data_IF_105710685285
#
_entry.id   IF_105710685285
#
_cell.length_a   1.000
_cell.length_b   1.000
_cell.length_c   1.000
_cell.angle_alpha   90.00
_cell.angle_beta   90.00
_cell.angle_gamma   90.00
#
_symmetry.space_group_name_H-M   'P 1'
#
loop_
_entity.id
_entity.type
_entity.pdbx_description
1 polymer ?
#
# COMPACT_ATOMS: atom_id res chain seq x y z
N UNK A 1 -20.30 -7.58 -18.95
CA UNK A 1 -18.92 -7.80 -18.34
C UNK A 1 -17.56 -7.25 -18.96
N UNK A 2 -17.11 -6.79 -18.61
CA UNK A 2 -15.73 -6.02 -18.86
C UNK A 2 -15.36 -6.84 -18.44
N UNK A 3 -14.35 -7.64 -19.47
CA UNK A 3 -13.23 -9.20 -19.20
C UNK A 3 -12.33 -8.00 -18.77
N UNK A 4 -11.23 -8.41 -17.52
CA UNK A 4 -10.12 -7.51 -17.05
C UNK A 4 -8.88 -7.64 -18.52
N UNK A 5 -8.64 -6.56 -18.91
CA UNK A 5 -7.42 -6.67 -19.75
C UNK A 5 -6.14 -7.59 -19.30
N UNK A 6 -5.59 -7.38 -17.95
CA UNK A 6 -4.96 -8.31 -17.67
C UNK A 6 -5.27 -9.08 -15.70
N UNK A 7 -4.95 -10.62 -16.18
CA UNK A 7 -5.66 -11.35 -14.65
C UNK A 7 -5.04 -10.67 -13.39
N UNK A 8 -5.73 -10.86 -12.53
CA UNK A 8 -5.07 -10.80 -11.51
C UNK A 8 -3.84 -12.49 -10.96
N UNK A 9 -2.72 -12.67 -10.90
CA UNK A 9 -2.04 -13.85 -10.88
C UNK A 9 -2.35 -14.26 -9.60
N UNK A 10 -2.13 -15.52 -9.41
CA UNK A 10 -2.17 -16.31 -7.78
C UNK A 10 -0.91 -17.01 -7.99
N UNK A 11 -0.78 -18.24 -6.62
CA UNK A 11 0.63 -18.55 -7.26
C UNK A 11 0.57 -19.46 -7.96
N UNK A 12 -0.64 -20.24 -8.47
CA UNK A 12 -1.26 -21.44 -9.86
C UNK A 12 -0.74 -20.49 -10.90
N UNK A 13 -1.50 -19.29 -10.84
CA UNK A 13 -1.19 -18.94 -12.79
C UNK A 13 -0.33 -18.22 -12.72
N UNK A 14 0.37 -17.39 -11.84
CA UNK A 14 1.53 -16.65 -11.96
C UNK A 14 2.65 -17.99 -12.68
N UNK A 15 3.82 -17.06 -13.56
CA UNK A 15 4.78 -17.56 -14.28
C UNK A 15 6.23 -18.47 -12.74
N UNK A 16 6.46 -19.25 -13.56
CA UNK A 16 7.37 -19.93 -12.81
C UNK A 16 8.82 -18.81 -12.36
N UNK A 17 9.33 -17.85 -12.82
CA UNK A 17 10.07 -17.41 -12.18
C UNK A 17 9.76 -16.21 -11.35
N UNK A 18 8.34 -16.00 -11.19
CA UNK A 18 7.93 -15.02 -10.25
C UNK A 18 6.80 -15.37 -9.03
N UNK A 19 6.92 -16.79 -8.81
CA UNK A 19 6.15 -17.73 -8.29
C UNK A 19 6.90 -17.71 -6.48
N UNK A 20 8.22 -17.47 -6.76
CA UNK A 20 8.65 -17.40 -5.39
C UNK A 20 8.50 -16.21 -4.61
N UNK A 21 8.98 -14.93 -5.76
CA UNK A 21 8.34 -13.49 -5.32
C UNK A 21 6.84 -13.61 -5.00
N UNK A 22 5.82 -13.76 -5.35
CA UNK A 22 4.48 -14.15 -4.86
C UNK A 22 4.15 -14.94 -3.67
N UNK A 23 5.25 -15.65 -3.26
CA UNK A 23 5.14 -16.87 -2.12
C UNK A 23 5.59 -16.00 -1.33
N UNK A 24 6.53 -15.27 -1.12
CA UNK A 24 7.34 -14.31 0.21
C UNK A 24 6.58 -13.49 0.52
N UNK A 25 6.07 -12.69 -0.90
CA UNK A 25 4.57 -11.32 -0.39
C UNK A 25 3.49 -12.35 0.22
N UNK A 26 3.24 -13.44 0.09
CA UNK A 26 2.02 -13.76 0.71
C UNK A 26 2.57 -14.19 2.12
N UNK A 27 3.62 -14.82 2.28
CA UNK A 27 4.02 -15.29 3.72
C UNK A 27 4.36 -13.49 4.20
N UNK A 28 4.48 -12.82 4.18
CA UNK A 28 4.94 -11.56 5.00
C UNK A 28 3.91 -10.49 4.70
N UNK A 29 3.03 -11.28 4.21
CA UNK A 29 1.30 -9.91 4.39
C UNK A 29 0.11 -11.13 4.96
N UNK A 30 0.51 -11.69 5.66
CA UNK A 30 -1.05 -12.59 6.85
C UNK A 30 -1.32 -13.50 5.71
N UNK A 31 -0.28 -14.26 4.41
CA UNK A 31 -1.33 -15.52 3.76
C UNK A 31 -2.16 -14.66 2.89
N UNK A 32 -1.83 -14.22 2.29
CA UNK A 32 -2.25 -13.67 1.18
C UNK A 32 -1.72 -12.47 0.03
N UNK A 33 -2.44 -13.02 -1.15
CA UNK A 33 -1.35 -11.76 -1.94
C UNK A 33 -2.21 -10.70 -2.36
N UNK A 34 -1.66 -9.43 -2.06
CA UNK A 34 -2.63 -8.31 -2.30
C UNK A 34 -3.14 -7.95 -4.13
N UNK A 35 -4.33 -7.85 -4.68
CA UNK A 35 -4.76 -7.89 -5.80
C UNK A 35 -3.39 -7.03 -6.61
N UNK A 36 -2.75 -5.74 -6.51
CA UNK A 36 -1.76 -4.99 -6.74
C UNK A 36 -0.90 -5.71 -7.16
N UNK A 37 -0.26 -6.68 -6.36
CA UNK A 37 1.03 -7.83 -6.79
C UNK A 37 0.89 -8.68 -7.80
N UNK A 38 -0.97 -9.40 -7.75
CA UNK A 38 -1.29 -10.22 -8.60
C UNK A 38 -1.45 -9.51 -9.93
N UNK A 39 -1.69 -8.36 -9.77
CA UNK A 39 -2.02 -7.48 -10.97
C UNK A 39 -0.22 -7.12 -11.98
N UNK A 40 0.50 -6.46 -11.24
CA UNK A 40 2.02 -6.48 -11.41
C UNK A 40 2.59 -7.08 -11.88
N UNK A 41 2.20 -8.83 -11.44
CA UNK A 41 2.72 -9.69 -11.83
C UNK A 41 2.74 -10.55 -13.50
N UNK A 42 1.91 -9.75 -14.06
CA UNK A 42 1.71 -10.02 -15.74
C UNK A 42 2.72 -9.61 -16.42
N UNK A 43 3.87 -8.69 -15.55
CA UNK A 43 5.33 -7.91 -15.84
C UNK A 43 6.28 -8.66 -14.71
N UNK A 44 6.96 -9.06 -15.21
CA UNK A 44 8.53 -9.24 -14.33
C UNK A 44 8.93 -7.80 -13.61
N UNK A 45 9.15 -6.92 -14.85
CA UNK A 45 9.68 -5.57 -14.54
C UNK A 45 8.60 -4.18 -14.01
N UNK A 46 7.84 -4.90 -14.23
CA UNK A 46 6.39 -3.76 -13.40
C UNK A 46 6.26 -4.21 -11.75
N UNK A 47 6.30 -5.64 -11.92
CA UNK A 47 6.72 -5.80 -10.17
C UNK A 47 7.68 -5.08 -9.48
N UNK A 48 9.22 -5.51 -10.22
CA UNK A 48 10.14 -5.33 -9.78
C UNK A 48 10.25 -3.92 -9.41
N UNK A 49 10.08 -2.93 -10.26
CA UNK A 49 10.20 -1.46 -10.17
C UNK A 49 9.05 -1.34 -9.07
N UNK A 50 7.85 -1.99 -9.00
CA UNK A 50 6.71 -1.37 -7.65
C UNK A 50 7.33 -1.74 -6.33
N UNK A 51 8.57 -3.01 -6.48
CA UNK A 51 8.84 -3.66 -4.71
C UNK A 51 10.15 -2.61 -4.46
N UNK A 52 10.99 -2.32 -5.44
CA UNK A 52 12.38 -1.20 -5.60
C UNK A 52 11.85 0.05 -5.16
N UNK A 53 10.75 0.82 -5.90
CA UNK A 53 10.95 2.03 -5.18
C UNK A 53 9.66 1.86 -3.79
N UNK A 54 8.97 0.75 -3.87
CA UNK A 54 8.65 0.52 -2.10
C UNK A 54 9.64 0.68 -0.81
N UNK A 55 11.06 -0.47 -1.56
CA UNK A 55 12.17 -0.62 -0.89
C UNK A 55 12.82 0.69 -0.32
N UNK A 56 12.60 1.72 -1.73
CA UNK A 56 13.59 2.83 -2.03
C UNK A 56 12.83 3.49 -0.58
N UNK A 57 11.35 3.55 -0.45
CA UNK A 57 10.85 4.31 0.39
C UNK A 57 10.66 4.20 1.70
N UNK A 58 11.30 2.75 1.98
CA UNK A 58 11.06 2.18 3.42
C UNK A 58 12.45 3.11 3.98
N UNK A 59 13.30 3.18 3.69
CA UNK A 59 14.80 4.06 3.80
C UNK A 59 14.71 5.31 4.17
N UNK A 60 13.49 6.26 3.04
CA UNK A 60 13.20 7.76 3.66
C UNK A 60 13.66 8.38 5.24
N UNK A 61 13.92 9.68 4.96
CA UNK A 61 14.08 10.15 6.57
C UNK A 61 12.64 10.27 7.04
N UNK A 62 11.81 9.67 6.30
CA UNK A 62 9.94 9.92 7.03
C UNK A 62 9.80 8.50 7.58
N UNK A 63 9.76 8.90 9.19
CA UNK A 63 9.25 7.31 10.43
C UNK A 63 8.27 6.27 9.11
N UNK A 64 7.82 5.54 10.04
CA UNK A 64 6.61 4.38 9.64
C UNK A 64 5.55 5.59 9.98
N UNK A 65 4.73 6.03 10.85
CA UNK A 65 3.62 6.53 10.63
C UNK A 65 3.22 7.99 9.53
N UNK A 66 4.43 8.72 9.87
CA UNK A 66 4.84 9.56 8.66
C UNK A 66 4.76 9.34 7.24
N UNK A 67 5.30 8.23 6.63
CA UNK A 67 4.86 7.31 5.75
C UNK A 67 3.90 7.01 5.29
N UNK A 68 2.91 6.77 6.34
CA UNK A 68 1.47 6.09 6.35
C UNK A 68 0.68 7.13 6.34
N UNK A 69 0.72 8.55 6.42
CA UNK A 69 0.39 10.15 6.29
C UNK A 69 0.32 10.30 4.86
N UNK A 70 1.34 9.89 4.25
CA UNK A 70 1.49 10.75 3.13
C UNK A 70 1.04 9.57 2.36
N UNK A 71 0.70 8.40 2.39
CA UNK A 71 0.37 7.67 1.25
C UNK A 71 -0.98 7.62 1.83
N UNK A 72 -2.14 7.81 2.87
CA UNK A 72 -3.47 7.76 2.91
C UNK A 72 -3.61 8.93 2.39
N UNK A 73 -3.33 10.24 2.51
CA UNK A 73 -3.75 11.17 1.75
C UNK A 73 -3.05 11.36 0.29
N UNK A 74 -2.20 10.51 0.16
CA UNK A 74 -2.27 11.07 -1.51
C UNK A 74 -3.31 9.53 -1.88
N UNK A 75 -3.35 8.83 -1.64
CA UNK A 75 -4.82 7.75 -2.07
C UNK A 75 -6.18 8.51 -1.83
N UNK A 76 -6.39 9.26 -0.78
CA UNK A 76 -7.48 10.24 -0.54
C UNK A 76 -7.83 11.57 -1.82
N UNK A 77 -6.87 11.70 -1.91
CA UNK A 77 -6.63 13.00 -2.80
C UNK A 77 -6.78 12.71 -4.47
N UNK A 78 -6.38 10.83 -4.92
CA UNK A 78 -6.39 10.68 -6.18
C UNK A 78 -7.84 9.90 -6.10
N UNK A 79 -8.68 9.62 -5.36
CA UNK A 79 -9.74 8.73 -5.01
C UNK A 79 -9.50 7.20 -4.89
N UNK A 80 -8.18 6.52 -4.58
CA UNK A 80 -7.76 5.52 -4.83
C UNK A 80 -8.61 4.81 -3.63
N UNK A 81 -9.58 4.19 -3.11
CA UNK A 81 -10.07 3.19 -2.11
C UNK A 81 -9.40 1.78 -2.02
N UNK A 82 -9.22 1.50 -2.73
CA UNK A 82 -7.73 0.11 -2.46
C UNK A 82 -6.75 0.87 -2.10
N UNK A 83 -5.97 1.64 -2.32
CA UNK A 83 -4.94 1.87 -1.48
C UNK A 83 -5.36 2.41 -0.05
N UNK A 84 -6.42 3.64 0.11
CA UNK A 84 -7.19 3.78 1.47
C UNK A 84 -7.33 2.76 2.51
N UNK A 85 -7.87 1.69 1.70
CA UNK A 85 -8.07 0.66 3.00
C UNK A 85 -6.75 -0.31 2.84
N UNK A 86 -6.06 -0.48 1.86
CA UNK A 86 -4.56 -0.83 2.23
C UNK A 86 -3.50 -0.22 3.41
N UNK A 87 -3.54 1.01 3.24
CA UNK A 87 -2.69 2.03 4.31
C UNK A 87 -3.85 2.10 5.22
N UNK A 88 -5.15 1.99 5.30
CA UNK A 88 -5.64 1.68 6.88
C UNK A 88 -5.47 0.91 7.44
N UNK A 89 -5.48 -0.12 6.74
CA UNK A 89 -4.54 -1.73 7.39
C UNK A 89 -3.34 -1.76 8.08
N UNK A 90 -2.94 -1.05 7.18
CA UNK A 90 -1.06 -1.35 7.86
C UNK A 90 -1.06 0.05 8.90
N UNK A 91 -1.72 1.02 8.96
CA UNK A 91 -2.18 1.77 10.00
C UNK A 91 -1.80 1.39 11.19
N UNK A 92 -3.16 1.01 11.01
CA UNK A 92 -3.50 -0.13 12.08
C UNK A 92 -2.86 -1.06 13.26
N UNK A 93 -2.51 -1.80 12.13
CA UNK A 93 -2.15 -3.28 12.37
C UNK A 93 -0.93 -2.95 12.90
N UNK A 94 0.37 -2.44 12.41
CA UNK A 94 1.60 -2.56 12.03
C UNK A 94 2.21 -1.18 12.76
N UNK A 95 1.56 0.19 12.39
CA UNK A 95 1.96 1.38 12.83
C UNK A 95 1.49 1.68 14.39
N UNK A 96 0.13 1.06 14.67
CA UNK A 96 -0.33 1.67 15.80
C UNK A 96 -0.92 3.01 15.55
N UNK A 97 -1.27 3.45 14.68
CA UNK A 97 -1.45 5.07 14.60
C UNK A 97 -2.93 5.58 15.31
N UNK A 98 -3.02 6.45 16.45
CA UNK A 98 -3.71 6.72 17.04
C UNK A 98 -5.38 6.79 15.85
N UNK A 99 -6.56 6.51 16.20
CA UNK A 99 -7.69 6.27 15.31
C UNK A 99 -8.22 8.10 15.06
N UNK A 100 -8.00 9.11 15.78
CA UNK A 100 -8.41 10.20 15.91
C UNK A 100 -7.32 10.62 14.51
N UNK A 101 -6.50 10.22 14.14
CA UNK A 101 -5.17 10.63 13.49
C UNK A 101 -5.52 10.09 11.93
N UNK A 102 -6.11 8.49 12.04
CA UNK A 102 -6.46 7.64 10.90
C UNK A 102 -7.89 8.47 10.49
N UNK A 103 -8.78 8.66 11.30
CA UNK A 103 -10.20 9.10 10.27
C UNK A 103 -10.31 10.45 10.18
N UNK A 104 -9.46 11.32 10.56
CA UNK A 104 -9.06 12.54 9.83
C UNK A 104 -8.03 12.37 8.59
N UNK A 105 -6.78 11.29 8.36
CA UNK A 105 -6.52 11.36 7.06
C UNK A 105 -7.54 10.99 5.91
N UNK A 106 -8.77 9.75 6.87
CA UNK A 106 -9.54 8.92 5.78
C UNK A 106 -10.36 10.39 5.05
N UNK A 107 -10.80 11.17 5.89
CA UNK A 107 -11.78 12.45 5.42
C UNK A 107 -11.21 13.12 5.22
N UNK A 108 -9.85 13.86 4.61
CA UNK A 108 -9.21 14.84 4.33
C UNK A 108 -9.54 16.04 5.24
N UNK A 109 -9.67 16.02 6.51
CA UNK A 109 -9.72 16.84 7.48
C UNK A 109 -8.40 17.40 8.42
N UNK A 110 -8.51 18.57 9.10
CA UNK A 110 -7.21 18.71 9.46
C UNK A 110 -6.93 17.64 10.55
N UNK A 111 -5.66 17.40 10.97
CA UNK A 111 -5.20 16.47 11.98
C UNK A 111 -4.89 17.74 13.10
N UNK A 112 -5.87 17.93 14.02
CA UNK A 112 -5.69 18.70 14.92
C UNK A 112 -4.86 18.53 16.53
N UNK A 113 -4.30 17.28 16.44
CA UNK A 113 -3.59 16.76 17.38
C UNK A 113 -2.29 16.50 17.04
N UNK A 114 -2.04 17.01 15.88
CA UNK A 114 -0.31 16.60 15.48
C UNK A 114 0.22 17.70 14.06
N UNK A 115 0.16 18.59 14.91
CA UNK A 115 0.82 19.69 13.70
C UNK A 115 1.96 19.64 13.01
N UNK A 116 2.76 18.11 13.03
CA UNK A 116 3.59 18.16 12.39
C UNK A 116 2.74 17.13 10.95
N UNK A 117 2.35 16.27 11.68
CA UNK A 117 1.46 14.88 10.74
C UNK A 117 0.57 15.96 9.87
N UNK A 118 -0.41 17.01 10.41
CA UNK A 118 -0.91 17.91 9.58
C UNK A 118 -0.22 18.68 8.91
N UNK A 119 0.85 19.16 8.82
CA UNK A 119 1.69 19.91 7.93
C UNK A 119 2.30 18.81 6.89
N UNK A 120 2.47 17.53 6.75
CA UNK A 120 2.61 16.92 6.18
C UNK A 120 1.64 16.29 5.49
N UNK A 121 0.41 16.49 5.64
CA UNK A 121 -0.91 16.25 5.31
C UNK A 121 -1.36 16.78 4.30
N UNK A 122 -0.89 18.43 3.39
CA UNK A 122 -1.10 19.27 2.96
C UNK A 122 0.18 19.15 2.07
#
# INVERSE_FOLDING_TARGET
MTQAFFPIHTLETVSPELRENLATVKKNNGGYIPNLIGLLANSPTALETYQTVSGINRRSSLNPTEREVVQITAAVANGCGFCVAGHTAISIKQVKMPDVILQALRQGTPIETDAKLDALAR
#
